data_IF_999813626908
#
_entry.id   IF_999813626908
#
_cell.length_a   1.000
_cell.length_b   1.000
_cell.length_c   1.000
_cell.angle_alpha   90.00
_cell.angle_beta   90.00
_cell.angle_gamma   90.00
#
_symmetry.space_group_name_H-M   'P 1'
#
loop_
_entity.id
_entity.type
_entity.pdbx_description
1 polymer ?
#
# COMPACT_ATOMS: atom_id res chain seq x y z
N UNK A 1 18.10 2.58 26.14
CA UNK A 1 17.54 3.57 25.45
C UNK A 1 15.87 3.61 25.41
N UNK A 2 15.48 4.46 26.76
CA UNK A 2 13.80 3.51 27.05
C UNK A 2 13.28 4.57 26.24
N UNK A 3 12.77 4.40 24.96
CA UNK A 3 11.91 5.49 24.25
C UNK A 3 10.65 5.41 24.88
N UNK A 4 10.20 7.08 24.93
CA UNK A 4 9.32 7.16 25.81
C UNK A 4 8.00 7.68 25.01
N UNK A 5 6.46 6.62 25.11
CA UNK A 5 6.21 7.04 23.82
C UNK A 5 4.90 8.23 24.30
N UNK A 6 4.07 8.92 23.00
CA UNK A 6 3.50 9.71 23.81
C UNK A 6 2.12 8.78 23.56
N UNK A 7 1.71 9.81 24.73
CA UNK A 7 -0.14 9.50 25.01
C UNK A 7 -0.60 8.82 23.51
N UNK A 8 -0.76 9.45 22.50
CA UNK A 8 -1.40 8.84 21.61
C UNK A 8 -1.31 7.52 20.84
N UNK A 9 0.50 7.33 20.88
CA UNK A 9 1.49 6.17 20.47
C UNK A 9 0.47 5.47 20.95
N UNK A 10 0.63 5.31 22.41
CA UNK A 10 0.19 4.03 23.80
C UNK A 10 -1.06 3.86 23.63
N UNK A 11 -2.62 4.82 22.88
CA UNK A 11 -3.90 4.44 22.88
C UNK A 11 -3.72 4.02 21.69
N UNK A 12 -3.21 4.33 20.94
CA UNK A 12 -2.72 3.47 19.42
C UNK A 12 -2.17 1.59 19.49
N UNK A 13 -1.43 1.58 20.54
CA UNK A 13 -0.71 -0.02 20.77
C UNK A 13 -1.92 -0.05 21.46
N UNK A 14 -2.79 -0.16 22.37
CA UNK A 14 -3.25 -0.61 23.42
C UNK A 14 -4.66 -1.10 22.64
N UNK A 15 -4.93 -0.13 21.26
CA UNK A 15 -6.57 -0.29 20.56
C UNK A 15 -5.82 -1.73 19.99
N UNK A 16 -4.43 -1.89 19.81
CA UNK A 16 -4.15 -2.95 18.51
C UNK A 16 -3.86 -4.28 19.24
N UNK A 17 -3.77 -3.96 20.50
CA UNK A 17 -3.42 -5.43 21.84
C UNK A 17 -4.74 -5.81 21.79
N UNK A 18 -6.02 -4.60 22.24
CA UNK A 18 -7.47 -5.70 22.85
C UNK A 18 -7.82 -5.95 21.85
N UNK A 19 -7.86 -5.17 20.71
CA UNK A 19 -8.68 -6.07 19.31
C UNK A 19 -8.17 -6.90 18.01
N UNK A 20 -6.77 -6.97 18.37
CA UNK A 20 -6.05 -7.71 17.64
C UNK A 20 -5.03 -8.98 18.14
N UNK A 21 -4.75 -9.26 19.65
CA UNK A 21 -4.21 -10.07 20.13
C UNK A 21 -2.96 -9.97 19.57
N UNK A 22 -2.38 -9.32 18.86
CA UNK A 22 -0.41 -8.79 18.81
C UNK A 22 0.40 -8.54 20.11
N UNK A 23 1.00 -9.61 19.69
CA UNK A 23 2.29 -9.58 21.02
C UNK A 23 3.27 -8.70 20.30
N UNK A 24 3.52 -7.62 21.68
CA UNK A 24 4.32 -6.89 21.37
C UNK A 24 5.80 -6.34 20.58
N UNK A 25 6.22 -7.27 19.94
CA UNK A 25 7.60 -6.91 19.63
C UNK A 25 7.52 -6.97 17.80
N UNK A 26 6.45 -7.03 16.85
CA UNK A 26 6.59 -6.50 15.87
C UNK A 26 5.67 -5.47 15.65
N UNK A 27 4.37 -5.27 16.49
CA UNK A 27 3.76 -4.47 16.31
C UNK A 27 4.61 -2.52 17.08
N UNK A 28 5.28 -3.17 17.92
CA UNK A 28 6.31 -2.41 18.08
C UNK A 28 7.48 -1.24 16.79
N UNK A 29 7.64 -2.54 16.26
CA UNK A 29 8.94 -2.24 15.34
C UNK A 29 8.02 -1.05 14.28
N UNK A 30 6.79 -1.23 13.98
CA UNK A 30 6.02 -0.45 13.14
C UNK A 30 5.22 0.97 13.48
N UNK A 31 4.82 1.24 14.54
CA UNK A 31 4.32 2.24 15.60
C UNK A 31 5.58 2.97 16.14
N UNK A 32 6.78 2.80 16.87
CA UNK A 32 7.51 3.52 17.86
C UNK A 32 8.48 4.15 16.48
N UNK A 33 8.31 3.86 15.09
CA UNK A 33 8.66 4.83 14.24
C UNK A 33 8.23 5.68 13.74
N UNK A 34 6.95 6.39 14.36
CA UNK A 34 6.17 7.51 14.05
C UNK A 34 6.87 8.72 14.68
N UNK A 35 7.63 8.68 16.14
CA UNK A 35 8.49 9.95 16.38
C UNK A 35 9.77 10.06 15.82
N UNK A 36 10.49 9.30 15.21
CA UNK A 36 11.71 8.80 14.52
C UNK A 36 11.44 9.36 13.43
N UNK A 37 10.11 8.98 12.86
CA UNK A 37 9.94 9.84 11.31
C UNK A 37 9.54 11.09 11.53
N UNK A 38 8.84 11.32 12.35
CA UNK A 38 8.59 13.07 12.51
C UNK A 38 9.92 13.77 12.72
N UNK A 39 10.71 13.46 13.93
CA UNK A 39 11.92 14.17 13.50
C UNK A 39 12.42 13.78 12.59
N UNK A 40 12.33 13.35 11.46
CA UNK A 40 13.52 12.96 10.39
C UNK A 40 12.12 13.72 9.04
N UNK A 41 10.95 13.66 8.91
CA UNK A 41 9.89 14.20 8.17
C UNK A 41 8.38 14.36 8.94
N UNK A 42 8.61 15.24 9.26
CA UNK A 42 7.18 15.39 10.14
C UNK A 42 6.03 15.41 9.33
N UNK A 43 6.11 15.91 8.16
CA UNK A 43 4.93 16.48 7.23
C UNK A 43 4.59 14.55 6.77
N UNK A 44 5.29 13.39 6.54
CA UNK A 44 4.76 11.88 6.00
C UNK A 44 4.96 11.20 7.24
N UNK A 45 5.25 11.98 8.69
CA UNK A 45 5.07 10.81 10.06
C UNK A 45 3.10 11.33 10.40
N UNK A 46 2.87 12.85 9.83
CA UNK A 46 1.86 13.07 9.80
C UNK A 46 0.20 12.46 8.71
N UNK A 47 1.14 12.15 7.62
CA UNK A 47 0.12 11.53 6.62
C UNK A 47 -0.19 10.07 6.92
N UNK A 48 0.75 9.26 7.48
CA UNK A 48 0.87 8.10 8.10
C UNK A 48 -0.05 8.02 9.57
N UNK A 49 0.01 9.04 10.28
CA UNK A 49 -0.87 8.80 11.63
C UNK A 49 -2.34 8.90 11.15
N UNK A 50 -2.32 9.93 10.14
CA UNK A 50 -3.76 10.19 9.91
C UNK A 50 -4.54 9.25 9.01
N UNK A 51 -3.90 8.41 8.08
CA UNK A 51 -3.67 7.11 7.64
C UNK A 51 -4.47 5.88 8.39
N UNK A 52 -4.16 6.20 9.41
CA UNK A 52 -4.20 5.15 10.79
C UNK A 52 -5.88 5.59 10.93
N UNK A 53 -5.78 7.24 11.71
CA UNK A 53 -6.91 7.17 12.68
C UNK A 53 -8.05 7.27 11.48
N UNK A 54 -8.46 7.57 10.30
CA UNK A 54 -9.00 7.64 9.42
C UNK A 54 -9.20 6.10 8.84
N UNK A 55 -8.35 4.66 8.68
CA UNK A 55 -8.46 3.66 8.02
C UNK A 55 -7.53 2.97 9.19
N UNK A 56 -7.84 2.73 10.37
CA UNK A 56 -7.16 1.43 11.15
C UNK A 56 -6.89 -0.13 10.49
N UNK A 57 -8.02 -0.57 9.86
CA UNK A 57 -7.82 -1.88 9.16
C UNK A 57 -6.78 -1.85 8.09
N UNK A 58 -7.08 -1.04 7.23
CA UNK A 58 -5.87 -0.84 6.08
C UNK A 58 -4.75 -0.38 6.06
N UNK A 59 -4.52 0.28 7.42
CA UNK A 59 -3.17 0.57 8.17
C UNK A 59 -2.53 -1.09 8.88
N UNK A 60 -3.31 -1.54 9.75
CA UNK A 60 -2.63 -2.62 10.09
C UNK A 60 -2.70 -4.19 8.79
N UNK A 61 -3.57 -3.88 7.82
CA UNK A 61 -3.38 -4.99 6.74
C UNK A 61 -1.87 -4.17 6.28
N UNK A 62 -1.58 -3.46 5.71
CA UNK A 62 -0.47 -2.81 5.28
C UNK A 62 0.53 -2.87 5.91
N UNK A 63 0.84 -2.96 7.35
CA UNK A 63 2.04 -3.38 8.20
C UNK A 63 2.21 -5.04 8.02
N UNK A 64 1.39 -5.84 8.06
CA UNK A 64 0.93 -6.98 8.03
C UNK A 64 1.53 -7.97 6.58
N UNK A 65 0.98 -7.05 5.78
CA UNK A 65 1.20 -7.53 4.32
C UNK A 65 1.92 -7.62 3.23
N UNK A 66 2.56 -6.17 3.88
CA UNK A 66 3.12 -5.27 2.98
C UNK A 66 1.85 -4.30 2.24
N UNK A 67 2.68 -3.10 2.19
CA UNK A 67 1.49 -2.06 0.62
C UNK A 67 1.83 -1.82 -0.38
N UNK A 68 1.13 -1.83 -0.98
CA UNK A 68 1.75 -1.47 -2.55
C UNK A 68 1.31 -0.12 -2.91
N UNK A 69 1.77 0.57 -2.83
CA UNK A 69 0.85 1.95 -4.01
C UNK A 69 1.09 2.16 -4.57
N UNK A 70 -0.30 2.26 -5.17
CA UNK A 70 -0.58 2.23 -6.90
C UNK A 70 -0.73 3.97 -6.97
N UNK A 71 0.12 3.68 -7.32
CA UNK A 71 1.01 5.37 -8.62
C UNK A 71 0.04 5.43 -9.44
N UNK A 72 -1.27 6.10 -9.94
CA UNK A 72 -1.98 5.67 -11.18
C UNK A 72 -1.07 5.99 -12.22
N UNK A 73 -1.18 6.18 -13.30
CA UNK A 73 -0.74 6.03 -14.64
C UNK A 73 -1.87 6.11 -15.62
N UNK A 74 -1.81 8.05 -16.28
CA UNK A 74 -2.44 8.04 -17.57
C UNK A 74 -2.56 6.97 -18.68
N UNK A 75 -3.83 6.48 -19.40
CA UNK A 75 -4.19 5.69 -20.00
C UNK A 75 -2.98 5.84 -20.71
N UNK A 76 -2.83 6.12 -21.79
CA UNK A 76 -1.77 6.99 -23.14
C UNK A 76 -0.32 6.36 -22.84
N UNK A 77 0.45 7.00 -21.50
CA UNK A 77 1.18 6.80 -21.12
C UNK A 77 1.18 4.91 -20.57
N UNK A 78 0.07 4.27 -19.73
CA UNK A 78 0.44 3.11 -19.52
C UNK A 78 0.55 2.22 -20.79
N UNK A 79 -0.26 2.25 -21.77
CA UNK A 79 -0.20 1.57 -22.95
C UNK A 79 1.54 1.77 -23.94
N UNK A 80 1.78 2.81 -23.61
CA UNK A 80 3.11 2.89 -24.31
C UNK A 80 4.55 1.88 -23.02
N UNK A 81 4.00 2.16 -22.31
CA UNK A 81 4.73 1.19 -21.15
C UNK A 81 5.07 -0.30 -21.04
N UNK A 82 3.04 -0.80 -21.12
CA UNK A 82 2.63 -2.20 -21.61
C UNK A 82 3.88 -2.43 -22.76
N UNK A 83 3.53 -2.19 -24.26
CA UNK A 83 4.45 -2.56 -24.98
C UNK A 83 5.68 -2.37 -25.02
N UNK A 84 6.58 -1.36 -24.27
CA UNK A 84 7.64 -1.60 -23.87
C UNK A 84 8.17 -2.42 -23.11
N UNK A 85 7.62 -3.91 -22.56
CA UNK A 85 7.65 -4.75 -21.36
C UNK A 85 7.85 -4.17 -20.48
N UNK A 86 6.94 -3.04 -19.96
CA UNK A 86 7.11 -3.06 -18.18
C UNK A 86 5.89 -4.26 -17.59
N UNK A 87 6.12 -4.48 -16.40
CA UNK A 87 5.39 -5.09 -15.89
C UNK A 87 4.59 -3.87 -14.76
N UNK A 88 2.88 -3.89 -15.29
CA UNK A 88 2.17 -2.78 -14.74
C UNK A 88 1.21 -3.81 -13.77
N UNK A 89 0.48 -3.03 -12.91
CA UNK A 89 -0.47 -3.32 -12.27
C UNK A 89 -1.99 -2.82 -12.94
N UNK A 90 -2.88 -3.44 -12.89
CA UNK A 90 -4.16 -2.93 -13.30
C UNK A 90 -5.06 -3.65 -12.58
N UNK A 91 -6.31 -2.52 -12.22
CA UNK A 91 -7.76 -2.91 -11.70
C UNK A 91 -8.73 -2.59 -12.37
N UNK A 92 -9.61 -4.10 -12.68
CA UNK A 92 -10.65 -3.96 -13.43
C UNK A 92 -11.93 -2.82 -12.88
N UNK A 93 -12.19 -1.81 -13.69
CA UNK A 93 -13.11 -0.49 -13.06
C UNK A 93 -14.73 -1.24 -12.40
N UNK A 94 -14.72 -2.40 -13.04
CA UNK A 94 -16.10 -2.38 -12.09
C UNK A 94 -16.31 -3.74 -11.12
N UNK A 95 -15.38 -5.03 -11.46
CA UNK A 95 -14.87 -5.85 -10.16
C UNK A 95 -14.10 -5.20 -9.08
N UNK A 96 -12.88 -3.99 -9.10
CA UNK A 96 -12.56 -4.27 -8.11
C UNK A 96 -11.00 -4.62 -8.27
N UNK A 97 -11.12 -6.05 -8.90
CA UNK A 97 -9.91 -6.84 -8.76
C UNK A 97 -8.53 -6.37 -9.36
N UNK A 98 -7.52 -6.53 -8.53
CA UNK A 98 -5.84 -6.21 -9.25
C UNK A 98 -5.24 -7.37 -9.67
N UNK A 99 -4.96 -7.42 -10.69
CA UNK A 99 -3.84 -8.24 -11.63
C UNK A 99 -2.36 -6.90 -12.01
N UNK A 100 -1.59 -8.21 -11.77
CA UNK A 100 -0.21 -7.83 -12.78
C UNK A 100 0.10 -8.54 -14.24
N UNK A 101 0.01 -7.33 -14.93
CA UNK A 101 0.20 -7.84 -16.31
C UNK A 101 1.64 -7.11 -17.19
N UNK A 102 2.14 -8.06 -17.98
CA UNK A 102 3.11 -7.79 -18.38
C UNK A 102 3.19 -8.28 -20.48
N UNK A 103 3.79 -7.81 -20.82
CA UNK A 103 3.57 -8.27 -22.18
C UNK A 103 3.76 -10.14 -22.76
N UNK A 104 5.28 -10.57 -22.12
CA UNK A 104 5.55 -11.74 -22.03
C UNK A 104 4.44 -12.63 -20.81
N UNK A 105 3.53 -12.69 -20.09
CA UNK A 105 2.48 -13.37 -19.55
C UNK A 105 2.21 -14.55 -20.47
N UNK A 106 1.92 -15.70 -20.14
CA UNK A 106 1.25 -17.16 -20.96
C UNK A 106 0.27 -16.80 -20.94
N UNK A 107 -0.66 -16.04 -19.79
CA UNK A 107 -1.95 -16.29 -19.84
C UNK A 107 -2.33 -14.98 -19.06
N UNK A 108 -3.54 -13.64 -19.70
CA UNK A 108 -3.68 -12.67 -19.32
C UNK A 108 -5.21 -12.83 -18.02
N UNK A 109 -5.33 -11.51 -17.64
CA UNK A 109 -6.87 -12.27 -16.51
C UNK A 109 -7.65 -12.22 -17.66
N UNK A 110 -8.91 -12.87 -17.26
CA UNK A 110 -10.34 -12.86 -18.30
C UNK A 110 -10.76 -11.17 -18.51
N UNK A 111 -11.44 -11.03 -19.60
CA UNK A 111 -11.65 -9.84 -20.12
C UNK A 111 -10.24 -8.79 -20.38
N UNK A 112 -8.82 -9.31 -20.43
CA UNK A 112 -7.98 -8.02 -20.69
C UNK A 112 -7.28 -8.40 -21.73
N UNK A 113 -7.84 -7.39 -22.70
CA UNK A 113 -7.80 -7.64 -24.16
C UNK A 113 -7.49 -6.31 -25.03
N UNK A 114 -6.45 -6.11 -26.15
CA UNK A 114 -6.72 -4.85 -26.77
C UNK A 114 -7.75 -4.12 -27.09
N UNK A 115 -8.52 -4.35 -27.26
CA UNK A 115 -10.20 -3.64 -27.46
C UNK A 115 -11.07 -3.18 -26.12
N UNK A 116 -10.72 -3.50 -24.70
CA UNK A 116 -11.15 -3.77 -23.67
C UNK A 116 -9.98 -3.14 -22.06
N UNK A 117 -8.75 -2.77 -23.04
CA UNK A 117 -7.82 -1.79 -22.32
C UNK A 117 -7.89 -0.34 -21.28
N UNK A 118 -8.72 0.17 -21.73
CA UNK A 118 -9.85 1.34 -21.49
C UNK A 118 -10.34 0.97 -20.19
N UNK A 119 -11.19 -0.39 -20.02
CA UNK A 119 -11.52 -0.90 -18.94
C UNK A 119 -10.96 -1.09 -17.75
N UNK A 120 -9.89 -0.93 -17.58
CA UNK A 120 -8.96 -1.31 -16.82
C UNK A 120 -8.32 0.54 -16.19
N UNK A 121 -7.95 0.45 -14.80
CA UNK A 121 -7.26 1.63 -14.28
C UNK A 121 -5.73 1.28 -14.13
N UNK A 122 -4.95 1.50 -14.26
CA UNK A 122 -3.30 1.29 -14.24
C UNK A 122 -2.73 1.93 -13.44
N UNK A 123 -1.59 0.89 -12.61
CA UNK A 123 -0.88 1.76 -11.73
C UNK A 123 0.56 1.15 -12.14
N UNK A 124 1.42 1.70 -11.49
CA UNK A 124 2.61 1.40 -11.15
C UNK A 124 3.02 0.20 -10.35
N UNK A 125 3.56 -0.50 -11.26
CA UNK A 125 4.42 -1.72 -10.03
C UNK A 125 4.93 -0.83 -8.79
N UNK A 126 4.93 -0.31 -8.09
CA UNK A 126 5.71 -0.25 -6.74
C UNK A 126 6.27 -1.32 -6.21
N UNK A 127 7.58 -1.35 -6.68
CA UNK A 127 8.72 -2.59 -5.64
C UNK A 127 8.06 -2.65 -4.20
N UNK A 128 8.17 -4.14 -3.64
CA UNK A 128 7.96 -4.35 -2.01
C UNK A 128 8.77 -3.51 -1.86
N UNK A 129 8.65 -2.36 -0.40
CA UNK A 129 9.84 -2.26 0.40
C UNK A 129 9.82 -3.31 1.17
N UNK A 130 11.20 -4.12 0.85
CA UNK A 130 11.96 -4.51 1.95
C UNK A 130 12.21 -3.56 3.14
#
# INVERSE_FOLDING_TARGET
MTVVLSPEIHEAVEYFKKNLGYSDKHLYLGLVQFDVMKDKNAEFADVIYNFYKEKPESFIAAFKHGYVVERPIEFNQAIVRFFNKEELSVKHKNSGKRYKVHLEMKKYPAGFDIRTLDMWNWSEVTARNE
#
